data_IF_047236172911
#
_entry.id   IF_047236172911
#
_cell.length_a   1.000
_cell.length_b   1.000
_cell.length_c   1.000
_cell.angle_alpha   90.00
_cell.angle_beta   90.00
_cell.angle_gamma   90.00
#
_symmetry.space_group_name_H-M   'P 1'
#
loop_
_entity.id
_entity.type
_entity.pdbx_description
1 polymer ?
#
# COMPACT_ATOMS: atom_id res chain seq x y z
N UNK A 1 1.76 -13.70 -1.21
CA UNK A 1 0.34 -13.47 -0.77
C UNK A 1 -0.24 -12.87 0.34
N UNK A 2 -1.25 -12.31 -0.10
CA UNK A 2 -1.60 -10.87 0.66
C UNK A 2 -3.43 -11.07 1.10
N UNK A 3 -3.90 -10.01 1.92
CA UNK A 3 -5.15 -10.40 2.01
C UNK A 3 -5.31 -8.72 2.17
N UNK A 4 -6.95 -8.50 1.91
CA UNK A 4 -7.28 -7.00 2.04
C UNK A 4 -8.45 -7.01 3.32
N UNK A 5 -8.07 -5.84 3.55
CA UNK A 5 -9.54 -5.24 5.30
C UNK A 5 -9.55 -3.97 4.86
N UNK A 6 -10.75 -3.84 5.37
CA UNK A 6 -11.80 -2.65 5.69
C UNK A 6 -12.10 -2.03 6.98
N UNK A 7 -11.58 -0.61 7.05
CA UNK A 7 -11.83 0.19 8.20
C UNK A 7 -12.96 0.93 6.99
N UNK A 8 -14.29 0.67 7.96
CA UNK A 8 -15.72 1.14 7.35
C UNK A 8 -15.77 2.61 7.58
N UNK A 9 -15.39 2.53 8.88
CA UNK A 9 -16.07 4.07 9.56
C UNK A 9 -14.79 5.53 9.33
N UNK A 10 -13.87 4.60 9.05
CA UNK A 10 -12.56 5.56 8.76
C UNK A 10 -12.17 5.62 7.50
N UNK A 11 -12.79 4.93 6.51
CA UNK A 11 -12.42 4.24 5.22
C UNK A 11 -10.39 4.28 4.97
N UNK A 12 -10.38 3.39 5.74
CA UNK A 12 -8.83 2.90 5.02
C UNK A 12 -9.21 1.90 5.10
N UNK A 13 -8.49 1.24 3.70
CA UNK A 13 -8.03 0.04 3.40
C UNK A 13 -6.81 -0.01 3.54
N UNK A 14 -6.59 -1.72 3.89
CA UNK A 14 -5.16 -2.33 4.03
C UNK A 14 -4.88 -3.26 3.12
N UNK A 15 -4.29 -3.30 2.39
CA UNK A 15 -3.10 -4.88 2.12
C UNK A 15 -2.05 -5.55 2.88
N UNK A 16 -2.47 -6.25 3.42
CA UNK A 16 -1.52 -6.88 4.23
C UNK A 16 -0.35 -8.03 3.32
N UNK A 17 0.82 -7.74 3.14
CA UNK A 17 1.66 -9.34 2.30
C UNK A 17 2.33 -10.03 3.66
N UNK A 18 2.09 -11.50 3.40
CA UNK A 18 2.50 -12.17 4.42
C UNK A 18 3.66 -13.39 3.38
N UNK A 19 4.61 -13.56 3.69
CA UNK A 19 6.19 -14.09 3.20
C UNK A 19 6.25 -13.70 2.25
N UNK A 20 6.25 -13.61 0.76
CA UNK A 20 6.76 -13.10 -0.30
C UNK A 20 5.93 -12.20 -0.80
N UNK A 21 6.57 -10.97 -1.47
CA UNK A 21 5.50 -10.33 -1.95
C UNK A 21 6.20 -10.06 -3.40
N UNK A 22 5.69 -10.39 -4.79
CA UNK A 22 5.75 -10.91 -6.01
C UNK A 22 4.98 -9.62 -7.04
N UNK A 23 5.24 -10.01 -7.76
CA UNK A 23 4.84 -9.10 -9.30
C UNK A 23 3.50 -9.45 -9.28
N UNK A 24 3.04 -11.27 -9.07
CA UNK A 24 1.97 -11.51 -9.58
C UNK A 24 0.66 -10.92 -8.23
N UNK A 25 1.02 -10.88 -7.03
CA UNK A 25 0.55 -10.46 -6.02
C UNK A 25 0.03 -8.99 -6.38
N UNK A 26 1.02 -8.15 -7.16
CA UNK A 26 0.90 -6.45 -6.81
C UNK A 26 -0.41 -6.73 -7.98
N UNK A 27 -0.22 -7.55 -9.33
CA UNK A 27 -1.35 -7.44 -10.08
C UNK A 27 -2.54 -7.92 -9.53
N UNK A 28 -2.50 -9.24 -9.12
CA UNK A 28 -3.97 -9.20 -8.06
C UNK A 28 -4.27 -8.43 -6.94
N UNK A 29 -2.99 -7.49 -6.52
CA UNK A 29 -4.18 -6.41 -4.97
C UNK A 29 -4.74 -5.28 -6.77
N UNK A 30 -4.02 -4.89 -7.75
CA UNK A 30 -4.43 -3.81 -8.02
C UNK A 30 -5.96 -4.10 -9.57
N UNK A 31 -6.24 -5.80 -9.55
CA UNK A 31 -7.54 -6.07 -9.69
C UNK A 31 -8.09 -6.04 -8.77
N UNK A 32 -8.38 -6.13 -7.65
CA UNK A 32 -8.94 -6.35 -5.99
C UNK A 32 -9.38 -4.93 -5.66
N UNK A 33 -8.29 -4.27 -5.62
CA UNK A 33 -8.49 -2.74 -5.35
C UNK A 33 -9.69 -2.20 -6.37
N UNK A 34 -9.37 -2.36 -7.64
CA UNK A 34 -10.62 -1.92 -8.43
C UNK A 34 -11.93 -2.39 -8.69
N UNK A 35 -12.11 -3.90 -8.00
CA UNK A 35 -13.11 -4.15 -8.23
C UNK A 35 -13.61 -3.66 -6.53
N UNK A 36 -13.31 -3.53 -5.11
CA UNK A 36 -13.21 -2.41 -4.17
C UNK A 36 -14.36 -1.72 -3.68
N UNK A 37 -13.21 -0.56 -5.07
CA UNK A 37 -13.70 0.96 -5.46
C UNK A 37 -15.29 0.97 -6.06
N UNK A 38 -14.90 0.01 -7.34
CA UNK A 38 -16.81 -0.25 -7.91
C UNK A 38 -18.08 -0.37 -6.34
N UNK A 39 -17.79 -1.27 -5.55
CA UNK A 39 -18.27 -1.10 -4.68
C UNK A 39 -18.54 -0.36 -3.58
N UNK A 40 -17.44 -0.13 -2.92
CA UNK A 40 -17.56 0.94 -1.82
C UNK A 40 -17.02 2.28 -1.96
N UNK A 41 -16.71 2.70 -3.33
CA UNK A 41 -15.86 3.84 -3.78
C UNK A 41 -14.90 4.17 -2.65
N UNK A 42 -13.73 4.74 -3.11
CA UNK A 42 -12.51 5.11 -3.44
C UNK A 42 -12.25 5.40 -1.35
N UNK A 43 -11.40 4.80 -1.02
CA UNK A 43 -11.05 4.90 0.24
C UNK A 43 -10.66 6.22 0.65
N UNK A 44 -10.32 6.62 1.62
CA UNK A 44 -9.80 7.89 2.54
C UNK A 44 -8.44 7.36 2.44
N UNK A 45 -7.91 7.06 2.58
CA UNK A 45 -6.40 5.81 2.72
C UNK A 45 -6.25 4.65 2.18
N UNK A 46 -4.60 4.36 1.63
CA UNK A 46 -4.73 3.19 1.46
C UNK A 46 -3.62 2.59 2.22
N UNK A 47 -3.63 1.73 3.10
CA UNK A 47 -1.92 1.20 3.48
C UNK A 47 -1.77 -0.19 2.96
N UNK A 48 -0.38 0.07 2.36
CA UNK A 48 0.19 -1.58 2.39
C UNK A 48 1.13 -1.76 3.62
N UNK A 49 0.89 -3.31 4.10
CA UNK A 49 1.44 -3.49 5.75
C UNK A 49 2.47 -4.41 5.04
N UNK A 50 3.36 -4.49 5.27
CA UNK A 50 5.08 -5.10 4.57
C UNK A 50 5.10 -5.97 5.83
N UNK A 51 4.77 -5.76 7.07
CA UNK A 51 5.64 -6.46 8.44
C UNK A 51 5.49 -7.79 8.38
N UNK A 52 4.63 -8.08 7.62
CA UNK A 52 4.82 -9.91 7.75
C UNK A 52 5.70 -10.44 6.29
N UNK A 53 6.36 -9.69 5.46
CA UNK A 53 7.41 -10.20 4.07
C UNK A 53 8.47 -10.86 5.08
N UNK A 54 8.58 -11.65 4.03
CA UNK A 54 10.08 -12.48 3.97
C UNK A 54 10.95 -12.05 3.48
N UNK A 55 10.26 -12.18 2.35
CA UNK A 55 11.22 -12.00 0.70
C UNK A 55 10.88 -11.04 0.01
N UNK A 56 10.80 -9.97 -0.79
CA UNK A 56 10.64 -9.41 -1.76
C UNK A 56 11.33 -9.92 -3.09
N UNK A 57 10.30 -10.53 -3.80
CA UNK A 57 10.71 -10.59 -5.44
C UNK A 57 9.76 -10.45 -6.56
N UNK A 58 10.15 -8.70 -6.40
CA UNK A 58 9.55 -7.69 -7.05
C UNK A 58 10.72 -7.53 -7.41
N UNK A 59 11.28 -7.19 -8.99
CA UNK A 59 12.52 -6.28 -9.70
C UNK A 59 11.87 -5.11 -9.68
N UNK A 60 13.51 -4.32 -9.52
CA UNK A 60 13.25 -3.02 -9.43
C UNK A 60 12.79 -2.07 -10.27
N UNK A 61 12.78 -3.16 -11.46
CA UNK A 61 12.54 -2.00 -13.04
C UNK A 61 10.63 -2.26 -12.74
N UNK A 62 10.23 -3.62 -11.93
CA UNK A 62 8.76 -3.00 -11.93
C UNK A 62 8.07 -2.09 -10.91
N UNK A 63 9.27 -1.81 -10.07
CA UNK A 63 8.34 -0.82 -9.47
C UNK A 63 8.69 0.42 -9.86
N UNK A 64 9.60 0.65 -11.04
CA UNK A 64 9.66 2.05 -11.40
C UNK A 64 8.85 2.09 -12.54
N UNK A 65 8.50 0.85 -13.42
CA UNK A 65 7.40 0.99 -14.27
C UNK A 65 6.10 1.37 -13.32
N UNK A 66 5.61 0.93 -12.34
CA UNK A 66 4.39 1.25 -11.55
C UNK A 66 4.56 2.34 -10.71
N UNK A 67 5.16 2.85 -10.50
CA UNK A 67 4.95 3.99 -10.09
C UNK A 67 5.11 5.17 -10.89
N UNK A 68 5.59 5.27 -12.39
CA UNK A 68 5.16 5.56 -13.71
C UNK A 68 3.61 5.29 -13.84
N UNK A 69 2.97 4.69 -13.78
CA UNK A 69 1.36 4.27 -14.68
C UNK A 69 0.74 4.99 -13.45
N UNK A 70 -0.61 5.51 -13.99
CA UNK A 70 -1.55 6.09 -13.24
C UNK A 70 -2.31 4.74 -12.20
N UNK A 71 -2.84 4.41 -10.88
CA UNK A 71 -3.44 3.98 -10.33
C UNK A 71 -5.06 4.13 -9.58
N UNK A 72 -5.73 3.58 -9.12
CA UNK A 72 -6.99 4.08 -9.29
C UNK A 72 -6.88 4.83 -7.48
N UNK A 73 -5.83 4.38 -6.50
CA UNK A 73 -5.51 4.89 -5.30
C UNK A 73 -4.22 5.99 -5.61
N UNK A 74 -4.25 6.67 -6.88
CA UNK A 74 -2.41 7.14 -6.65
C UNK A 74 -2.48 8.73 -6.28
N UNK A 75 -3.98 9.30 -6.13
CA UNK A 75 -4.17 10.43 -5.20
C UNK A 75 -4.79 10.61 -3.75
N UNK A 76 -4.79 9.20 -3.43
CA UNK A 76 -5.22 9.23 -1.88
C UNK A 76 -4.09 8.79 -1.38
N UNK A 77 -4.62 9.35 -0.17
CA UNK A 77 -3.27 9.17 0.98
C UNK A 77 -3.50 8.03 1.17
N UNK A 78 -1.61 7.45 1.18
CA UNK A 78 -1.24 5.79 1.46
C UNK A 78 -0.11 5.99 2.34
N UNK A 79 -0.09 5.01 2.95
CA UNK A 79 1.11 4.72 3.96
C UNK A 79 1.80 3.29 3.46
N UNK A 80 2.66 3.59 3.69
CA UNK A 80 3.56 2.02 3.43
C UNK A 80 4.24 1.84 4.26
N UNK A 81 4.11 0.89 5.10
CA UNK A 81 4.51 0.11 6.64
C UNK A 81 5.61 -1.19 5.84
N UNK A 82 6.73 -0.40 5.81
CA UNK A 82 8.11 -1.13 4.96
C UNK A 82 9.07 -1.36 6.43
N UNK A 83 9.33 -2.38 7.46
CA UNK A 83 9.91 -2.48 7.99
C UNK A 83 11.23 -2.63 8.37
N UNK A 84 11.73 -3.48 7.15
CA UNK A 84 13.19 -3.87 6.58
C UNK A 84 14.16 -2.55 6.04
N UNK A 85 15.02 -2.27 5.82
CA UNK A 85 16.06 -1.42 5.59
C UNK A 85 15.79 -1.31 3.98
N UNK A 86 16.21 -3.02 3.23
CA UNK A 86 15.75 -3.16 2.26
C UNK A 86 14.14 -2.90 1.51
N UNK A 87 12.84 -2.97 2.66
CA UNK A 87 11.68 -2.73 2.24
C UNK A 87 11.32 -1.00 2.19
N UNK A 88 11.93 -0.28 3.13
CA UNK A 88 12.11 0.87 3.42
C UNK A 88 12.56 1.51 2.26
N UNK A 89 13.66 1.20 1.61
CA UNK A 89 14.84 1.60 0.51
C UNK A 89 13.98 1.47 -0.87
N UNK A 90 13.30 0.76 -0.89
CA UNK A 90 11.66 0.07 -2.16
C UNK A 90 11.12 1.51 -2.09
N UNK A 91 10.27 1.14 -1.30
CA UNK A 91 9.30 2.43 -0.59
C UNK A 91 10.06 3.67 -1.15
N UNK A 92 10.34 4.11 -0.78
CA UNK A 92 11.60 5.52 -1.17
C UNK A 92 11.75 5.66 -2.52
N UNK A 93 12.27 4.43 -3.03
CA UNK A 93 12.29 5.04 -4.18
C UNK A 93 11.25 4.89 -5.21
N UNK A 94 10.00 4.05 -4.81
CA UNK A 94 8.92 4.09 -5.70
C UNK A 94 7.97 5.64 -5.39
N UNK A 95 8.12 5.64 -3.94
CA UNK A 95 7.78 7.35 -4.03
C UNK A 95 8.13 8.15 -4.64
N UNK A 96 9.75 8.16 -4.68
CA UNK A 96 10.33 9.66 -5.83
C UNK A 96 10.19 9.18 -6.93
N UNK A 97 9.90 7.98 -7.20
CA UNK A 97 9.71 8.29 -8.83
C UNK A 97 8.14 8.51 -9.42
N UNK A 98 7.40 8.25 -8.02
CA UNK A 98 5.74 9.00 -8.55
C UNK A 98 5.97 10.55 -8.44
N UNK A 99 6.17 11.03 -7.43
CA UNK A 99 6.76 12.30 -7.08
C UNK A 99 6.94 13.03 -8.85
N UNK A 100 8.37 12.31 -9.40
CA UNK A 100 9.34 12.70 -10.42
C UNK A 100 7.82 12.62 -11.19
N UNK A 101 6.97 11.97 -11.69
CA UNK A 101 5.63 11.48 -12.54
C UNK A 101 4.81 12.78 -12.06
N UNK A 102 4.79 13.52 -11.34
CA UNK A 102 3.86 14.20 -11.19
C UNK A 102 2.66 13.77 -10.12
N UNK A 103 3.14 12.42 -9.34
CA UNK A 103 1.64 11.89 -8.56
C UNK A 103 2.00 12.46 -7.21
N UNK A 104 0.91 11.78 -6.28
CA UNK A 104 1.32 12.29 -4.80
C UNK A 104 2.15 10.97 -4.50
N UNK A 105 3.03 11.26 -3.39
CA UNK A 105 4.23 10.44 -3.27
C UNK A 105 3.43 9.57 -1.83
N UNK A 106 3.90 8.73 -1.52
CA UNK A 106 3.04 7.74 -0.21
C UNK A 106 4.20 7.97 0.77
N UNK A 107 3.73 7.93 2.24
CA UNK A 107 4.30 8.27 3.07
C UNK A 107 5.03 6.86 3.66
N UNK A 108 6.38 6.90 3.66
CA UNK A 108 7.09 5.14 4.11
C UNK A 108 7.68 5.36 5.63
N UNK A 109 6.73 4.38 6.56
CA UNK A 109 7.05 4.37 8.21
C UNK A 109 7.36 2.78 8.24
N UNK A 110 7.88 2.40 9.38
CA UNK A 110 8.68 1.66 9.89
C UNK A 110 7.72 0.59 10.44
N UNK A 111 6.73 1.63 11.00
CA UNK A 111 5.69 0.35 12.32
C UNK A 111 4.61 0.87 11.73
N UNK A 112 3.57 -0.17 12.52
CA UNK A 112 2.08 -0.11 12.54
C UNK A 112 1.58 1.32 13.13
N UNK A 113 2.21 1.29 14.58
CA UNK A 113 1.96 2.78 15.44
C UNK A 113 1.95 4.07 14.58
N UNK A 114 3.48 3.97 13.50
CA UNK A 114 3.82 4.89 12.89
C UNK A 114 2.18 5.59 11.66
N UNK A 115 2.00 4.75 11.27
CA UNK A 115 1.04 4.40 9.97
C UNK A 115 -0.28 4.70 10.75
N UNK A 116 -0.73 4.26 11.91
CA UNK A 116 -2.33 4.67 12.78
C UNK A 116 -1.87 6.15 12.96
N UNK A 117 -0.55 6.83 13.71
CA UNK A 117 -0.12 7.99 13.98
C UNK A 117 -0.63 8.71 12.94
N UNK A 118 0.00 8.99 11.91
CA UNK A 118 0.20 9.56 10.57
C UNK A 118 -1.43 9.78 9.65
N UNK A 119 -1.95 8.44 9.81
CA UNK A 119 -3.50 8.20 9.49
C UNK A 119 -4.60 9.06 10.25
N UNK A 120 -3.84 9.19 11.57
CA UNK A 120 -4.96 9.37 12.86
C UNK A 120 -6.27 8.64 12.87
N UNK A 121 -6.07 7.52 12.80
CA UNK A 121 -6.73 5.91 13.30
C UNK A 121 -7.01 6.20 14.47
N UNK A 122 -8.31 5.81 15.36
CA UNK A 122 -8.32 5.47 16.47
C UNK A 122 -9.28 4.45 16.78
N UNK A 123 -8.53 3.13 17.45
CA UNK A 123 -9.49 2.36 17.90
C UNK A 123 -9.96 1.37 16.65
N UNK A 124 -8.89 1.30 15.43
CA UNK A 124 -9.38 0.74 13.95
C UNK A 124 -9.97 -0.69 14.07
N UNK A 125 -10.95 -1.10 13.75
CA UNK A 125 -11.77 -2.08 13.48
C UNK A 125 -11.99 -2.76 12.13
N UNK A 126 -10.46 -3.16 11.71
CA UNK A 126 -10.90 -3.94 10.41
C UNK A 126 -11.26 -5.19 9.76
N UNK A 127 -12.21 -5.35 8.96
CA UNK A 127 -13.08 -6.39 8.32
C UNK A 127 -12.35 -6.54 7.15
N UNK A 128 -12.45 -8.44 6.95
CA UNK A 128 -12.00 -8.90 6.16
C UNK A 128 -12.84 -8.16 4.43
N UNK A 129 -12.13 -8.23 3.42
CA UNK A 129 -12.52 -7.89 2.41
C UNK A 129 -12.84 -9.01 1.35
#
# INVERSE_FOLDING_TARGET
MFSLAYERSQKVLVARFIGSMTKADLNELDERVVAFIKVEGPPRAFVIDATEVVTLEVPTTEFVRRAKHPSRVSDTERVYIMPSADLYGMGRLFGTYQRMAGKREPLVVKTLAEAYYELKLTDPKFEPV
#
